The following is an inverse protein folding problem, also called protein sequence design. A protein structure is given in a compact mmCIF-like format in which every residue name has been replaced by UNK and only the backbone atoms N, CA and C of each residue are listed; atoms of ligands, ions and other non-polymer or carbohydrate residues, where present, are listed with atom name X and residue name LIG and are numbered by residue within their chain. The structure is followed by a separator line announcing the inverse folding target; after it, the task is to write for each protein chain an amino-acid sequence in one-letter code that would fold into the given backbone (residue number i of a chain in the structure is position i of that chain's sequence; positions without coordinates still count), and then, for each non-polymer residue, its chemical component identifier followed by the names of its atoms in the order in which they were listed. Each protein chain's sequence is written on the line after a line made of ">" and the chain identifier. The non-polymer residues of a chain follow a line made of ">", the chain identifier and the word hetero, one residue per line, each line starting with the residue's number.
data_IF_339657923430
#
_entry.id   IF_339657923430
#
_cell.length_a   1.000
_cell.length_b   1.000
_cell.length_c   1.000
_cell.angle_alpha   90.00
_cell.angle_beta   90.00
_cell.angle_gamma   90.00
#
_symmetry.space_group_name_H-M   'P 1'
#
loop_
_entity.id
_entity.type
_entity.pdbx_description
1 polymer ?
#
# COMPACT_ATOMS: atom_id res chain seq x y z
N UNK A 1 -15.71 -8.54 -8.78
CA UNK A 1 -14.89 -7.18 -9.16
C UNK A 1 -14.56 -7.76 -10.34
N UNK A 2 -14.12 -6.85 -11.76
CA UNK A 2 -14.37 -6.63 -13.12
C UNK A 2 -12.81 -7.44 -13.36
N UNK A 3 -13.07 -8.48 -14.33
CA UNK A 3 -12.00 -9.37 -15.08
C UNK A 3 -10.53 -7.90 -14.99
N UNK A 4 -10.86 -6.83 -16.10
CA UNK A 4 -9.89 -5.90 -16.45
C UNK A 4 -9.07 -5.35 -15.54
N UNK A 5 -9.53 -5.10 -14.05
CA UNK A 5 -9.22 -4.63 -12.83
C UNK A 5 -7.57 -5.55 -12.81
N UNK A 6 -8.26 -6.93 -12.12
CA UNK A 6 -7.43 -7.55 -12.02
C UNK A 6 -6.48 -7.92 -12.97
N UNK A 7 -6.26 -7.99 -14.04
CA UNK A 7 -4.91 -7.79 -15.01
C UNK A 7 -4.26 -6.70 -15.03
N UNK A 8 -4.94 -5.75 -14.59
CA UNK A 8 -3.97 -4.06 -14.37
C UNK A 8 -3.02 -4.48 -13.43
N UNK A 9 -3.82 -4.93 -11.91
CA UNK A 9 -3.57 -5.59 -10.83
C UNK A 9 -2.29 -6.44 -11.10
N UNK A 10 -2.66 -7.39 -11.62
CA UNK A 10 -1.05 -8.41 -11.97
C UNK A 10 -0.05 -7.50 -12.71
N UNK A 11 -0.37 -6.80 -13.85
CA UNK A 11 0.60 -6.46 -14.56
C UNK A 11 1.59 -5.31 -13.38
N UNK A 12 1.09 -4.78 -12.77
CA UNK A 12 1.30 -3.57 -11.85
C UNK A 12 2.44 -4.36 -10.91
N UNK A 13 2.08 -5.61 -10.29
CA UNK A 13 2.29 -6.57 -9.63
C UNK A 13 3.74 -7.40 -10.26
N UNK A 14 2.86 -7.18 -11.67
CA UNK A 14 4.86 -8.46 -12.29
C UNK A 14 5.80 -7.17 -12.32
N UNK A 15 5.53 -6.24 -12.74
CA UNK A 15 6.45 -5.25 -13.25
C UNK A 15 7.12 -4.48 -11.75
N UNK A 16 6.55 -4.50 -10.26
CA UNK A 16 7.02 -3.92 -9.49
C UNK A 16 7.85 -5.44 -8.85
N UNK A 17 7.72 -6.43 -9.28
CA UNK A 17 8.06 -7.92 -8.80
C UNK A 17 9.67 -8.31 -9.83
N UNK A 18 9.99 -7.70 -10.46
CA UNK A 18 10.68 -7.94 -11.98
C UNK A 18 10.37 -8.80 -12.84
N UNK A 19 8.73 -9.90 -12.30
CA UNK A 19 8.63 -10.52 -13.56
C UNK A 19 8.04 -10.43 -14.86
N UNK A 20 8.45 -11.49 -16.03
CA UNK A 20 7.49 -11.13 -16.76
C UNK A 20 6.14 -10.70 -16.87
N UNK A 21 5.41 -9.49 -17.64
CA UNK A 21 4.39 -9.32 -17.67
C UNK A 21 2.97 -10.34 -17.49
N UNK A 22 3.22 -10.92 -17.98
CA UNK A 22 2.28 -12.08 -18.20
C UNK A 22 2.63 -13.04 -16.77
N UNK A 23 3.48 -13.52 -15.96
CA UNK A 23 3.81 -14.36 -15.38
C UNK A 23 2.61 -14.70 -14.28
N UNK A 24 1.58 -13.50 -13.48
CA UNK A 24 0.52 -14.07 -12.72
C UNK A 24 -0.45 -13.81 -13.60
N UNK A 25 -0.52 -14.29 -14.97
CA UNK A 25 -2.44 -14.35 -15.93
C UNK A 25 -2.53 -16.09 -15.36
N UNK A 26 -1.51 -17.14 -15.04
CA UNK A 26 -2.20 -18.32 -14.89
C UNK A 26 -2.15 -18.51 -12.97
N UNK A 27 -2.71 -19.09 -12.47
CA UNK A 27 -3.00 -19.74 -10.91
C UNK A 27 -1.98 -20.37 -10.56
N UNK A 28 -1.60 -20.29 -9.65
CA UNK A 28 -0.32 -20.97 -8.88
C UNK A 28 0.79 -19.80 -8.56
N UNK A 29 2.20 -20.24 -8.15
CA UNK A 29 3.12 -20.00 -7.68
C UNK A 29 3.97 -19.22 -8.61
N UNK A 30 4.72 -18.39 -9.06
CA UNK A 30 5.92 -17.35 -9.52
C UNK A 30 6.81 -17.44 -8.50
N UNK A 31 8.16 -17.85 -9.28
CA UNK A 31 9.54 -17.51 -7.91
C UNK A 31 10.36 -17.04 -8.94
N UNK A 32 11.16 -15.44 -8.05
CA UNK A 32 12.06 -15.05 -8.93
C UNK A 32 13.49 -15.02 -7.72
N UNK A 33 14.98 -15.67 -8.38
CA UNK A 33 15.78 -15.35 -7.23
C UNK A 33 16.33 -13.91 -7.20
N UNK A 34 17.17 -13.79 -6.77
CA UNK A 34 17.43 -12.26 -6.31
C UNK A 34 18.34 -12.27 -5.55
N UNK A 35 19.77 -13.08 -5.35
CA UNK A 35 20.85 -13.26 -4.16
C UNK A 35 21.31 -11.58 -3.98
N UNK A 36 21.23 -11.09 -4.83
CA UNK A 36 21.43 -9.39 -4.12
C UNK A 36 20.68 -8.59 -3.47
N UNK A 37 19.27 -9.21 -3.45
CA UNK A 37 18.31 -8.23 -2.75
C UNK A 37 18.35 -8.72 -1.45
N UNK A 38 18.19 -7.87 -0.54
CA UNK A 38 18.34 -8.09 1.18
C UNK A 38 16.82 -7.99 1.48
N UNK A 39 15.64 -8.00 0.37
CA UNK A 39 14.68 -8.03 0.52
C UNK A 39 13.78 -9.45 0.10
N UNK A 40 12.78 -9.88 1.28
CA UNK A 40 12.33 -10.93 0.38
C UNK A 40 10.85 -10.27 0.30
N UNK A 41 10.07 -10.57 -0.90
CA UNK A 41 8.72 -10.18 -1.46
C UNK A 41 7.65 -11.63 -2.14
N UNK A 42 6.63 -11.63 -0.79
CA UNK A 42 5.72 -12.65 -0.97
C UNK A 42 4.20 -11.96 -1.33
N UNK A 43 4.05 -12.39 -2.51
CA UNK A 43 2.45 -11.47 -2.95
C UNK A 43 1.11 -12.81 -3.01
N UNK A 44 0.21 -12.42 -2.57
CA UNK A 44 -1.01 -13.21 -2.72
C UNK A 44 -2.12 -12.35 -3.47
N UNK A 45 -2.60 -12.64 -4.49
CA UNK A 45 -3.55 -12.40 -5.39
C UNK A 45 -4.87 -13.35 -5.65
N UNK A 46 -5.96 -13.52 -5.27
CA UNK A 46 -6.58 -14.97 -5.09
C UNK A 46 -5.64 -16.31 -5.21
N UNK A 47 -5.79 -16.62 -6.73
CA UNK A 47 -5.10 -18.02 -6.93
C UNK A 47 -3.79 -17.91 -7.17
N UNK A 48 -3.40 -16.75 -7.36
CA UNK A 48 -1.74 -16.29 -7.79
C UNK A 48 -1.09 -15.54 -6.75
N UNK A 49 0.32 -16.74 -6.64
CA UNK A 49 1.06 -16.05 -5.57
C UNK A 49 2.75 -15.49 -6.18
N UNK A 50 3.23 -14.63 -5.45
CA UNK A 50 4.99 -14.70 -6.26
C UNK A 50 5.81 -14.21 -4.82
N UNK A 51 6.60 -15.27 -5.06
CA UNK A 51 8.03 -15.15 -3.76
C UNK A 51 9.42 -14.35 -4.90
N UNK A 52 9.69 -13.03 -4.08
CA UNK A 52 10.91 -12.84 -5.09
C UNK A 52 11.94 -12.57 -3.54
N UNK A 53 12.93 -13.28 -3.64
CA UNK A 53 14.18 -12.66 -2.89
C UNK A 53 15.38 -13.99 -3.39
N UNK A 54 16.50 -13.94 -1.73
CA UNK A 54 17.62 -14.74 -2.12
C UNK A 54 17.22 -16.06 -2.66
N UNK A 55 17.74 -16.77 -3.50
CA UNK A 55 17.61 -18.41 -3.37
C UNK A 55 17.62 -19.08 -2.37
N UNK A 56 18.41 -18.98 -1.10
CA UNK A 56 17.99 -19.73 0.06
C UNK A 56 16.47 -19.51 0.71
N UNK A 57 16.12 -18.39 0.53
CA UNK A 57 14.75 -18.11 0.96
C UNK A 57 13.62 -18.74 -0.45
N UNK A 58 13.70 -18.35 -1.45
CA UNK A 58 13.01 -18.87 -2.05
C UNK A 58 12.66 -20.67 -2.09
N UNK A 59 13.90 -21.51 -1.94
CA UNK A 59 13.74 -23.13 -1.76
C UNK A 59 13.27 -23.07 -0.43
N UNK A 60 13.25 -22.35 0.50
CA UNK A 60 12.95 -22.71 1.58
C UNK A 60 11.32 -22.81 1.73
N UNK A 61 10.67 -21.87 1.09
CA UNK A 61 9.17 -21.77 0.91
C UNK A 61 8.77 -22.42 0.08
N UNK A 62 9.56 -23.14 -0.81
CA UNK A 62 9.16 -23.64 -1.96
C UNK A 62 8.24 -24.82 -1.27
N UNK A 63 8.37 -25.97 -0.57
CA UNK A 63 8.02 -26.75 0.54
C UNK A 63 6.65 -26.62 1.00
N UNK A 64 6.43 -25.28 1.54
CA UNK A 64 5.49 -24.20 2.16
C UNK A 64 4.19 -24.36 1.31
N UNK A 65 2.85 -24.82 1.05
CA UNK A 65 1.91 -24.24 0.75
C UNK A 65 1.47 -22.80 0.69
N UNK A 66 0.63 -22.39 -0.46
CA UNK A 66 0.55 -20.44 -0.27
C UNK A 66 -0.29 -20.39 0.72
N UNK A 67 -1.30 -20.98 1.40
CA UNK A 67 -2.45 -20.79 2.21
C UNK A 67 -2.16 -20.66 3.37
N UNK A 68 -0.43 -21.57 4.01
CA UNK A 68 0.23 -21.50 5.03
C UNK A 68 1.15 -20.43 4.87
N UNK A 69 2.02 -20.00 3.70
CA UNK A 69 2.99 -19.23 3.57
C UNK A 69 2.74 -17.62 4.41
N UNK A 70 2.05 -17.35 5.66
CA UNK A 70 1.97 -16.04 6.28
C UNK A 70 2.84 -14.97 6.99
N UNK A 71 2.66 -14.31 7.76
CA UNK A 71 4.02 -13.37 8.33
C UNK A 71 4.63 -14.24 9.61
N UNK A 72 3.93 -15.08 9.78
CA UNK A 72 4.69 -16.25 11.23
C UNK A 72 5.69 -17.67 10.74
N UNK A 73 5.28 -17.79 9.83
CA UNK A 73 6.13 -18.76 8.49
C UNK A 73 7.20 -18.19 7.80
N UNK A 74 6.98 -17.02 7.40
CA UNK A 74 8.08 -16.59 6.97
C UNK A 74 9.05 -15.49 8.02
N UNK A 75 8.83 -15.58 9.53
CA UNK A 75 9.04 -15.18 9.95
C UNK A 75 10.36 -15.80 10.89
N UNK A 76 9.92 -17.10 11.08
CA UNK A 76 10.26 -18.26 11.24
C UNK A 76 11.44 -18.45 10.41
N UNK A 77 11.12 -18.62 8.80
CA UNK A 77 11.82 -19.52 7.52
C UNK A 77 13.25 -18.45 7.77
N UNK A 78 13.08 -17.18 8.22
CA UNK A 78 14.02 -15.96 7.92
C UNK A 78 14.82 -15.73 8.52
N UNK A 79 14.95 -16.29 9.89
CA UNK A 79 15.45 -16.74 11.06
C UNK A 79 15.04 -15.57 12.28
N UNK A 80 13.61 -15.08 12.11
CA UNK A 80 13.32 -13.94 12.91
C UNK A 80 13.70 -12.45 12.43
N UNK A 81 13.74 -12.46 11.18
CA UNK A 81 13.94 -11.45 10.38
C UNK A 81 12.37 -10.41 10.36
N UNK A 82 12.58 -8.82 10.85
CA UNK A 82 11.25 -8.07 10.54
C UNK A 82 10.74 -8.12 9.54
N UNK A 83 9.01 -8.70 10.16
CA UNK A 83 8.21 -9.05 8.72
C UNK A 83 7.16 -7.70 9.13
N UNK A 84 6.90 -7.13 7.36
CA UNK A 84 5.76 -6.59 7.40
C UNK A 84 4.82 -7.08 6.57
N UNK A 85 3.20 -7.18 6.66
CA UNK A 85 2.13 -7.31 6.06
C UNK A 85 1.08 -6.64 6.07
N UNK A 86 0.76 -6.64 4.89
CA UNK A 86 -0.68 -5.79 4.29
C UNK A 86 -1.19 -6.21 3.67
N UNK A 87 -2.73 -6.22 3.84
CA UNK A 87 -3.88 -6.34 3.37
C UNK A 87 -3.73 -4.77 1.80
N UNK A 88 -4.00 -5.89 0.77
CA UNK A 88 -4.06 -5.37 -0.16
C UNK A 88 -5.62 -4.80 -1.03
N UNK A 89 -6.29 -3.86 -0.73
CA UNK A 89 -7.50 -3.59 -1.65
C UNK A 89 -6.97 -2.38 -2.55
N UNK A 90 -8.06 -2.51 -3.75
CA UNK A 90 -8.33 -1.90 -4.71
C UNK A 90 -9.86 -0.95 -4.80
N UNK A 91 -9.52 -0.03 -6.04
CA UNK A 91 -11.26 0.73 -6.22
C UNK A 91 -11.12 1.01 -7.75
N UNK A 92 -12.43 0.38 -8.24
CA UNK A 92 -12.34 0.78 -9.56
C UNK A 92 -13.90 1.67 -9.43
N UNK A 93 -14.58 2.06 -8.52
CA UNK A 93 -15.76 3.14 -8.64
C UNK A 93 -15.79 4.05 -8.10
N UNK A 94 -16.46 4.96 -8.76
CA UNK A 94 -16.33 6.52 -7.44
C UNK A 94 -17.69 6.30 -6.32
N UNK A 95 -16.52 5.92 -5.10
CA UNK A 95 -17.81 6.18 -3.71
C UNK A 95 -17.57 7.51 -2.92
N UNK A 96 -18.50 8.24 -2.94
CA UNK A 96 -18.24 9.77 -2.21
C UNK A 96 -18.56 8.89 -0.62
N UNK A 97 -16.91 9.16 0.12
CA UNK A 97 -17.27 8.73 1.65
C UNK A 97 -17.23 10.90 2.08
N UNK A 98 -17.13 11.87 1.51
CA UNK A 98 -16.62 12.87 1.79
C UNK A 98 -17.83 13.37 2.77
N UNK A 99 -17.14 13.69 4.28
CA UNK A 99 -17.67 14.15 5.54
C UNK A 99 -17.97 15.56 6.01
N UNK A 100 -16.60 16.77 5.18
CA UNK A 100 -16.65 17.68 5.39
C UNK A 100 -17.24 18.65 3.93
N UNK A 101 -18.43 19.29 4.25
CA UNK A 101 -18.91 20.32 3.13
C UNK A 101 -17.37 21.50 3.28
N UNK A 102 -17.51 21.68 1.91
CA UNK A 102 -16.39 22.62 1.15
C UNK A 102 -14.74 22.92 2.00
N UNK A 103 -14.76 21.41 1.72
CA UNK A 103 -13.01 21.58 2.61
C UNK A 103 -12.12 22.64 2.13
N UNK A 104 -11.48 23.18 3.05
CA UNK A 104 -10.29 23.76 2.32
C UNK A 104 -8.99 22.95 2.41
N UNK A 105 -8.78 22.82 0.82
CA UNK A 105 -7.59 21.64 0.77
C UNK A 105 -6.45 22.44 -0.05
N UNK A 106 -5.14 22.00 0.50
CA UNK A 106 -3.95 22.23 0.24
C UNK A 106 -3.51 20.82 -0.52
N UNK A 107 -2.79 21.70 -1.50
CA UNK A 107 -1.98 20.64 -2.42
C UNK A 107 -0.50 20.83 -2.04
N UNK A 108 -0.14 21.78 -1.36
CA UNK A 108 1.22 22.10 -0.85
C UNK A 108 1.70 20.60 0.03
N UNK A 109 3.26 20.96 -0.15
CA UNK A 109 4.09 19.71 0.09
C UNK A 109 4.62 20.48 2.03
N UNK A 110 4.79 21.58 1.75
CA UNK A 110 4.91 22.39 3.58
C UNK A 110 3.76 21.75 4.04
N UNK A 111 2.50 21.88 4.03
CA UNK A 111 1.18 21.73 4.52
C UNK A 111 1.39 19.90 5.19
N UNK A 112 1.86 19.21 3.85
CA UNK A 112 2.30 17.79 4.37
C UNK A 112 2.69 17.58 5.30
N UNK A 113 4.28 18.19 4.97
CA UNK A 113 5.25 17.86 6.26
C UNK A 113 5.09 18.89 7.40
N UNK A 114 4.25 19.73 7.71
CA UNK A 114 3.67 19.93 8.89
C UNK A 114 2.55 18.87 9.69
N UNK A 115 1.65 18.74 8.56
CA UNK A 115 0.74 17.45 9.07
C UNK A 115 1.33 16.40 9.66
N UNK A 116 2.43 16.25 9.13
CA UNK A 116 3.42 14.86 9.39
C UNK A 116 4.12 15.35 10.92
N UNK A 117 4.56 16.22 10.61
CA UNK A 117 5.07 16.60 12.35
C UNK A 117 3.88 16.41 13.57
N UNK A 118 3.08 16.73 13.54
CA UNK A 118 1.61 16.64 14.09
C UNK A 118 1.24 15.62 14.38
N UNK A 119 1.88 14.33 13.91
CA UNK A 119 1.62 12.76 13.61
C UNK A 119 2.39 12.10 14.88
N UNK A 120 2.20 11.34 15.49
CA UNK A 120 3.06 10.08 16.16
C UNK A 120 3.91 9.32 14.65
N UNK A 121 5.28 9.55 15.23
CA UNK A 121 5.94 9.18 13.79
C UNK A 121 5.96 7.73 13.18
N UNK A 122 5.37 6.62 14.32
CA UNK A 122 4.70 5.46 13.73
C UNK A 122 3.88 5.18 13.07
N UNK A 123 2.68 6.45 13.24
CA UNK A 123 1.40 6.50 12.24
C UNK A 123 2.29 7.64 10.83
N UNK A 124 3.19 7.89 10.94
CA UNK A 124 4.22 8.47 9.14
C UNK A 124 4.57 7.60 8.67
N UNK A 125 5.31 6.49 9.56
CA UNK A 125 5.93 5.48 9.01
C UNK A 125 4.93 4.46 8.40
N UNK A 126 4.02 4.30 9.30
CA UNK A 126 3.02 3.23 8.45
C UNK A 126 2.09 3.65 7.45
N UNK A 127 1.80 5.38 7.33
CA UNK A 127 1.44 5.74 5.96
C UNK A 127 2.18 5.58 5.22
N UNK A 128 3.79 5.90 5.31
CA UNK A 128 4.73 5.51 4.21
C UNK A 128 5.12 7.09 4.04
N UNK A 129 4.61 8.18 4.34
CA UNK A 129 4.25 9.56 3.94
C UNK A 129 5.71 10.46 4.31
N UNK A 130 6.89 9.48 4.76
CA UNK A 130 8.14 9.88 5.34
C UNK A 130 9.01 9.80 3.63
N UNK A 131 8.65 9.93 2.75
CA UNK A 131 9.35 9.26 1.78
C UNK A 131 8.91 10.18 0.54
N UNK A 132 7.52 10.63 0.71
CA UNK A 132 6.86 11.59 -0.51
C UNK A 132 7.60 12.72 -0.76
N UNK A 133 8.10 12.61 -2.09
CA UNK A 133 8.91 13.74 -2.88
C UNK A 133 7.55 14.09 -4.30
N UNK A 134 8.22 15.20 -4.39
CA UNK A 134 7.62 16.20 -5.55
C UNK A 134 6.84 15.73 -6.50
N UNK A 135 6.89 14.55 -6.92
CA UNK A 135 5.84 13.56 -7.65
C UNK A 135 4.71 13.11 -7.04
N UNK A 136 4.61 13.14 -5.87
CA UNK A 136 2.93 12.66 -5.45
C UNK A 136 1.81 13.63 -5.32
N UNK A 137 0.62 13.25 -5.65
CA UNK A 137 -0.89 14.53 -5.59
C UNK A 137 -0.59 14.60 -3.83
N UNK A 138 -0.68 15.48 -3.35
CA UNK A 138 -1.51 16.44 -1.91
C UNK A 138 -2.30 16.42 -1.93
N UNK A 139 -3.48 15.87 -0.47
CA UNK A 139 -4.48 16.74 -0.35
C UNK A 139 -4.64 16.71 0.73
N UNK A 140 -4.24 17.89 1.03
CA UNK A 140 -4.00 18.31 2.67
C UNK A 140 -5.35 18.95 3.00
N UNK A 141 -6.36 18.84 4.00
CA UNK A 141 -7.05 19.22 5.04
C UNK A 141 -6.52 20.38 5.99
N UNK A 142 -7.09 21.47 5.55
CA UNK A 142 -6.72 22.64 6.88
C UNK A 142 -7.44 23.13 7.07
N UNK A 143 -7.57 23.90 7.99
CA UNK A 143 -9.12 24.80 9.27
C UNK A 143 -8.58 26.20 8.97
N UNK A 144 -9.16 27.01 9.36
CA UNK A 144 -9.45 28.85 8.98
C UNK A 144 -7.76 29.36 9.17
N UNK A 145 -7.18 28.65 10.45
CA UNK A 145 -5.88 29.35 10.69
C UNK A 145 -4.47 28.61 9.52
N UNK A 146 -5.10 28.00 8.71
CA UNK A 146 -4.23 26.82 7.90
C UNK A 146 -3.46 26.05 8.65
N UNK A 147 -4.23 25.64 9.23
CA UNK A 147 -3.60 24.01 10.21
C UNK A 147 -3.79 22.88 9.45
N UNK A 148 -2.74 22.05 9.15
CA UNK A 148 -3.52 20.72 8.95
C UNK A 148 -3.61 19.81 9.52
N UNK A 149 -4.86 19.00 9.36
CA UNK A 149 -6.03 18.43 9.82
C UNK A 149 -5.89 17.04 9.94
N UNK A 150 -5.87 16.71 8.42
CA UNK A 150 -5.80 15.51 7.89
C UNK A 150 -4.69 16.13 6.38
N UNK A 151 -4.44 14.56 6.03
CA UNK A 151 -4.06 14.40 4.46
C UNK A 151 -4.13 13.11 4.05
N UNK A 152 -4.29 12.89 2.38
CA UNK A 152 -3.99 12.08 1.86
C UNK A 152 -3.00 12.38 0.53
N UNK A 153 -2.44 11.34 0.67
CA UNK A 153 -1.56 11.18 -0.70
C UNK A 153 -1.63 10.01 -1.44
N UNK A 154 -1.49 10.36 -2.69
CA UNK A 154 -1.22 8.99 -3.83
C UNK A 154 0.25 8.95 -4.42
N UNK A 155 0.57 7.87 -4.55
CA UNK A 155 2.05 7.75 -5.77
C UNK A 155 1.54 7.16 -7.02
N UNK A 156 1.96 7.29 -7.62
CA UNK A 156 2.16 6.43 -9.02
C UNK A 156 2.84 5.31 -8.78
N UNK A 157 2.41 4.18 -9.12
CA UNK A 157 3.22 2.72 -9.33
C UNK A 157 3.47 2.07 -10.88
N UNK A 158 4.14 1.90 -11.10
CA UNK A 158 4.42 1.74 -12.92
C UNK A 158 3.02 2.64 -13.61
N UNK A 159 2.92 3.99 -12.91
CA UNK A 159 1.95 4.53 -13.94
C UNK A 159 0.54 3.71 -14.33
N UNK A 160 0.13 2.73 -13.72
CA UNK A 160 -0.56 2.10 -14.16
C UNK A 160 -1.82 1.73 -12.42
N UNK A 161 -1.08 1.75 -11.22
CA UNK A 161 -1.66 2.13 -9.95
C UNK A 161 -1.09 3.14 -9.39
N UNK A 162 -2.40 3.69 -8.53
CA UNK A 162 -2.34 4.66 -7.33
C UNK A 162 -2.04 4.01 -5.77
N UNK A 163 -0.83 4.20 -5.76
CA UNK A 163 -1.11 3.74 -3.61
C UNK A 163 -1.34 4.78 -2.87
N UNK A 164 -2.53 4.50 -2.44
CA UNK A 164 -3.20 6.02 -2.12
C UNK A 164 -3.49 5.51 -0.36
N UNK A 165 -2.67 6.21 0.64
CA UNK A 165 -2.27 6.81 2.03
C UNK A 165 -2.98 7.67 2.21
N UNK A 166 -3.30 7.71 3.40
CA UNK A 166 -4.00 8.73 4.71
C UNK A 166 -3.94 8.85 5.38
N UNK A 167 -3.56 10.21 6.34
CA UNK A 167 -2.93 9.93 7.98
C UNK A 167 -3.88 11.64 8.19
N UNK A 168 -4.22 11.66 9.89
CA UNK A 168 -5.36 12.67 10.93
C UNK A 168 -4.34 12.67 11.72
N UNK A 169 -4.15 13.81 12.09
CA UNK A 169 -3.64 14.16 13.50
C UNK A 169 -4.26 13.77 14.26
N UNK A 170 -4.24 13.41 16.02
CA UNK A 170 -4.91 12.75 17.00
C UNK A 170 -5.93 13.24 17.17
N UNK A 171 -6.05 14.63 17.46
CA UNK A 171 -7.13 15.49 18.32
C UNK A 171 -8.02 15.19 17.39
N UNK A 172 -7.71 15.07 15.70
CA UNK A 172 -8.99 15.27 15.00
C UNK A 172 -9.70 13.34 14.38
N UNK A 173 -9.13 12.82 15.18
CA UNK A 173 -9.53 11.02 14.50
C UNK A 173 -10.93 11.61 15.07
N UNK A 174 -11.45 9.91 13.71
CA UNK A 174 -12.79 9.81 14.21
C UNK A 174 -14.13 10.63 13.74
N UNK A 175 -13.89 11.85 13.21
CA UNK A 175 -14.71 12.51 12.94
C UNK A 175 -14.91 12.57 11.50
N UNK A 176 -14.38 11.84 10.56
CA UNK A 176 -14.39 11.77 8.69
C UNK A 176 -13.79 12.77 8.54
N UNK A 177 -12.51 13.04 8.67
CA UNK A 177 -11.62 14.10 8.12
C UNK A 177 -10.97 12.81 7.09
N UNK A 178 -10.68 11.91 7.24
CA UNK A 178 -9.40 11.17 6.75
C UNK A 178 -10.26 10.47 5.35
N UNK A 179 -12.11 10.46 5.74
CA UNK A 179 -12.88 10.22 4.64
C UNK A 179 -12.88 11.25 3.21
N UNK A 180 -13.06 12.23 3.86
CA UNK A 180 -12.76 13.68 2.94
C UNK A 180 -11.62 13.47 2.12
N UNK A 181 -10.80 13.59 2.74
CA UNK A 181 -9.14 13.72 2.08
C UNK A 181 -9.16 12.69 1.24
N UNK A 182 -9.33 11.45 1.48
CA UNK A 182 -9.07 10.11 0.80
C UNK A 182 -9.95 9.82 -0.64
N UNK A 183 -11.43 10.10 0.08
CA UNK A 183 -11.91 10.12 -1.23
C UNK A 183 -11.64 11.34 -2.31
N UNK A 184 -11.37 12.30 -1.77
CA UNK A 184 -10.14 13.21 -3.32
C UNK A 184 -9.35 12.83 -3.96
N UNK A 185 -8.32 12.17 -2.79
CA UNK A 185 -7.14 11.47 -3.22
C UNK A 185 -7.70 10.06 -4.18
N UNK A 186 -8.65 9.03 -3.82
CA UNK A 186 -9.16 8.35 -4.85
C UNK A 186 -9.86 8.72 -5.94
N UNK A 187 -10.21 9.93 -5.78
CA UNK A 187 -10.95 10.24 -6.85
C UNK A 187 -10.45 11.20 -8.17
N UNK A 188 -9.27 11.59 -7.97
CA UNK A 188 -8.09 12.37 -8.63
C UNK A 188 -7.41 10.85 -9.34
N UNK A 189 -7.19 10.16 -8.40
CA UNK A 189 -6.41 9.00 -9.04
C UNK A 189 -7.05 8.10 -10.43
N UNK A 190 -8.53 8.04 -10.23
CA UNK A 190 -9.98 7.65 -10.95
C UNK A 190 -9.63 8.30 -12.09
N UNK A 191 -9.27 9.75 -11.63
CA UNK A 191 -9.51 10.80 -13.20
C UNK A 191 -8.19 10.71 -13.85
N UNK A 192 -7.18 10.42 -13.26
CA UNK A 192 -5.80 10.11 -14.08
C UNK A 192 -5.90 8.71 -14.58
N UNK A 193 -6.89 8.17 -14.54
CA UNK A 193 -6.80 6.69 -15.04
C UNK A 193 -5.65 5.72 -14.34
N UNK A 194 -5.91 5.95 -13.33
CA UNK A 194 -4.89 5.04 -12.57
C UNK A 194 -5.96 4.16 -11.48
N UNK A 195 -5.38 2.97 -10.91
CA UNK A 195 -6.30 1.97 -10.49
C UNK A 195 -5.64 2.29 -8.67
N UNK A 196 -7.11 3.07 -8.11
CA UNK A 196 -6.49 3.70 -6.60
C UNK A 196 -6.00 2.17 -5.96
N UNK A 197 -5.02 1.99 -5.01
CA UNK A 197 -4.54 0.72 -4.12
C UNK A 197 -4.35 1.36 -2.96
N UNK A 198 -4.70 0.17 -1.81
CA UNK A 198 -4.68 0.73 -0.41
C UNK A 198 -3.85 -0.07 -0.05
N UNK A 199 -2.90 0.11 0.96
CA UNK A 199 -2.51 -0.96 1.88
C UNK A 199 -2.31 -0.46 3.41
N UNK A 200 -3.13 -1.46 3.62
CA UNK A 200 -2.92 -1.39 5.42
C UNK A 200 -2.79 -2.36 5.91
N UNK A 201 -2.03 -2.64 7.27
CA UNK A 201 -1.56 -3.92 8.48
C UNK A 201 -2.76 -4.65 8.54
N UNK A 202 -2.83 -5.76 8.76
CA UNK A 202 -3.90 -6.56 9.06
C UNK A 202 -4.40 -6.03 10.62
N UNK A 203 -3.70 -5.08 11.57
CA UNK A 203 -4.25 -4.85 12.49
C UNK A 203 -4.68 -3.67 12.79
N UNK A 204 -4.52 -3.00 11.76
CA UNK A 204 -4.79 -1.52 11.54
C UNK A 204 -6.46 -1.31 10.77
N UNK A 205 -7.23 -1.80 11.89
CA UNK A 205 -8.51 -1.46 12.06
C UNK A 205 -9.05 -0.59 11.02
N UNK A 206 -8.76 0.84 11.51
CA UNK A 206 -9.02 2.00 10.81
C UNK A 206 -8.78 2.25 9.28
N UNK A 207 -7.41 1.91 9.56
CA UNK A 207 -7.00 1.97 7.76
C UNK A 207 -7.85 0.75 6.81
N UNK A 208 -8.38 -0.17 7.34
CA UNK A 208 -9.11 -1.31 6.64
C UNK A 208 -10.53 -0.87 6.54
N UNK A 209 -10.97 -0.31 7.79
CA UNK A 209 -12.02 0.73 7.99
C UNK A 209 -12.55 1.29 7.11
N UNK A 210 -11.67 2.04 7.05
CA UNK A 210 -11.68 3.82 5.90
C UNK A 210 -11.46 3.41 4.55
N UNK A 211 -10.90 2.03 4.13
CA UNK A 211 -10.50 1.68 3.19
C UNK A 211 -12.02 0.81 2.78
N UNK A 212 -12.70 0.33 2.97
CA UNK A 212 -13.85 -0.32 2.86
C UNK A 212 -15.24 0.91 2.77
N UNK A 213 -14.94 1.79 3.42
CA UNK A 213 -16.23 3.09 3.55
C UNK A 213 -15.65 3.37 2.18
N UNK A 214 -15.02 4.32 1.48
CA UNK A 214 -14.13 4.02 0.50
C UNK A 214 -14.40 3.42 -0.94
N UNK A 215 -15.29 2.51 -0.78
CA UNK A 215 -15.51 1.32 -1.88
C UNK A 215 -14.17 0.34 -2.08
N UNK A 216 -12.90 0.44 -1.39
CA UNK A 216 -11.90 -0.51 -1.56
C UNK A 216 -12.34 -1.97 -1.43
N UNK A 217 -12.25 -2.80 -2.12
CA UNK A 217 -12.25 -4.32 -2.03
C UNK A 217 -10.92 -4.85 -1.87
N UNK A 218 -10.91 -5.63 -0.93
CA UNK A 218 -9.82 -6.49 -0.23
C UNK A 218 -9.37 -7.76 -1.30
N UNK A 219 -8.22 -7.84 -2.15
CA UNK A 219 -7.93 -8.71 -2.87
C UNK A 219 -6.68 -9.78 -2.55
N UNK A 220 -6.08 -9.93 -2.00
CA UNK A 220 -4.96 -10.00 -1.51
C UNK A 220 -3.54 -9.69 -0.53
N UNK A 221 -2.35 -9.74 -0.42
CA UNK A 221 -1.60 -9.59 0.63
C UNK A 221 -0.39 -9.35 0.03
N UNK A 222 0.60 -8.42 0.67
CA UNK A 222 1.76 -8.26 0.43
C UNK A 222 2.49 -8.37 1.59
N UNK A 223 3.94 -9.40 2.03
CA UNK A 223 4.52 -9.56 2.91
C UNK A 223 5.65 -9.30 2.79
N UNK A 224 6.40 -8.57 3.13
CA UNK A 224 7.83 -8.14 2.91
C UNK A 224 8.83 -8.43 4.48
N UNK A 225 10.26 -8.75 3.91
CA UNK A 225 10.74 -9.41 4.83
C UNK A 225 12.35 -8.70 4.75
N UNK A 226 12.90 -7.46 5.36
CA UNK A 226 14.24 -6.98 5.12
C UNK A 226 14.90 -8.33 6.17
N UNK A 227 16.43 -8.52 5.27
CA UNK A 227 17.31 -9.16 5.60
C UNK A 227 18.18 -8.22 5.66
N UNK A 228 19.22 -8.27 6.73
CA UNK A 228 20.67 -8.08 6.54
C UNK A 228 21.52 -7.98 5.22
N UNK A 229 22.04 -7.07 4.97
CA UNK A 229 23.05 -6.99 3.62
C UNK A 229 23.86 -8.15 3.80
N UNK A 230 24.06 -8.95 2.69
CA UNK A 230 24.88 -10.38 2.61
C UNK A 230 26.21 -9.66 3.13
N UNK A 231 27.13 -9.83 3.93
CA UNK A 231 28.19 -9.78 4.66
C UNK A 231 29.19 -10.15 3.08
N UNK A 232 29.86 -9.79 2.61
CA UNK A 232 30.72 -9.69 1.74
C UNK A 232 31.45 -10.71 2.28
N UNK A 233 31.98 -11.95 0.96
CA UNK A 233 32.49 -12.59 1.59
C UNK A 233 33.81 -12.01 0.72
#
# INVERSE_FOLDING_TARGET
>A
MDGHLLDIVRLAWCRELGLDDAALAAPGRVTRVDDASALVRVLRLGEVSAVVGPGWVVDAVAAVPDAELDASVLLDLTRGHAVRSHALSYCADWVDATRVRDPLISPELDDLAELLRRCPPDDATEAGLENVTGEASSFVLIDDDHRPLSGAVYTEVQSILADVTALTVPEHRRIGLAATVATLATHDALDAGLVPQWRARRDNTAGRGLAAVLGYTELGTHVSVALPAAAGT
#
